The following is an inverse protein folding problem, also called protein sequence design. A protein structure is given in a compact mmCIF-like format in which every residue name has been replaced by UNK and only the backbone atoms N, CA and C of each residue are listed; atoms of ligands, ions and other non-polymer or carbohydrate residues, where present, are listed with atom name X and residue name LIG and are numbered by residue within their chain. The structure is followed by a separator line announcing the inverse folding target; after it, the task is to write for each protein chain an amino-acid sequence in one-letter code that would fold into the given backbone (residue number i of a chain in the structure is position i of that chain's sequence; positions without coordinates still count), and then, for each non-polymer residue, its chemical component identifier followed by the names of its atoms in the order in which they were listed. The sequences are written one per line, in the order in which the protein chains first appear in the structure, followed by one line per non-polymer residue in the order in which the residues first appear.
data_IF_514285383569
#
_entry.id   IF_514285383569
#
_cell.length_a   1.000
_cell.length_b   1.000
_cell.length_c   1.000
_cell.angle_alpha   90.00
_cell.angle_beta   90.00
_cell.angle_gamma   90.00
#
_symmetry.space_group_name_H-M   'P 1'
#
loop_
_entity.id
_entity.type
_entity.pdbx_description
1 polymer ?
#
# COMPACT_ATOMS: atom_id res chain seq x y z
N UNK A 1 21.39 17.08 11.65
CA UNK A 1 20.54 16.33 12.67
C UNK A 1 19.35 16.49 12.09
N UNK A 2 18.68 16.11 11.08
CA UNK A 2 17.11 16.24 11.34
C UNK A 2 16.64 15.26 12.59
N UNK A 3 16.10 16.39 13.01
CA UNK A 3 15.09 15.45 14.17
C UNK A 3 13.77 14.10 13.50
N UNK A 4 14.30 13.52 14.09
CA UNK A 4 13.57 11.62 13.47
C UNK A 4 11.92 12.22 13.51
N UNK A 5 11.52 11.99 12.27
CA UNK A 5 10.00 12.55 12.47
C UNK A 5 9.02 11.89 13.43
N UNK A 6 7.91 12.22 14.01
CA UNK A 6 7.50 11.31 15.28
C UNK A 6 6.54 10.07 14.50
N UNK A 7 6.22 9.98 13.67
CA UNK A 7 5.05 9.18 13.05
C UNK A 7 6.54 8.23 13.13
N UNK A 8 7.35 8.25 12.26
CA UNK A 8 8.38 7.47 11.59
C UNK A 8 8.73 6.32 12.93
N UNK A 9 9.65 7.14 13.94
CA UNK A 9 9.73 6.39 15.33
C UNK A 9 8.42 5.57 16.20
N UNK A 10 7.33 5.96 16.24
CA UNK A 10 6.34 5.28 16.43
C UNK A 10 5.86 3.91 15.31
N UNK A 11 6.29 4.06 14.22
CA UNK A 11 6.57 3.11 13.35
C UNK A 11 7.41 2.04 13.53
N UNK A 12 8.26 2.52 13.76
CA UNK A 12 9.76 1.94 13.91
C UNK A 12 9.52 0.98 14.96
N UNK A 13 8.88 1.83 16.43
CA UNK A 13 8.75 1.07 17.10
C UNK A 13 7.68 -0.27 17.38
N UNK A 14 6.81 -0.23 16.47
CA UNK A 14 5.93 -0.99 15.81
C UNK A 14 6.29 -2.35 15.37
N UNK A 15 7.26 -1.73 14.47
CA UNK A 15 7.82 -3.03 13.37
C UNK A 15 8.97 -3.70 13.95
N UNK A 16 9.48 -2.69 15.49
CA UNK A 16 10.60 -3.58 16.22
C UNK A 16 10.09 -4.82 17.01
N UNK A 17 9.07 -5.07 16.79
CA UNK A 17 8.45 -6.63 17.37
C UNK A 17 9.24 -7.75 16.44
N UNK A 18 8.90 -8.97 17.54
CA UNK A 18 9.38 -10.15 16.87
C UNK A 18 8.45 -10.55 15.46
N UNK A 19 7.40 -10.57 16.03
CA UNK A 19 6.88 -10.96 15.00
C UNK A 19 6.33 -10.48 13.81
N UNK A 20 5.93 -10.30 12.55
CA UNK A 20 5.45 -9.91 11.75
C UNK A 20 3.66 -8.70 12.27
N UNK A 21 3.96 -7.53 12.12
CA UNK A 21 2.92 -6.82 12.73
C UNK A 21 1.35 -7.24 11.31
N UNK A 22 1.98 -7.54 10.44
CA UNK A 22 1.02 -7.88 9.19
C UNK A 22 0.94 -9.59 8.87
N UNK A 23 0.19 -9.53 7.98
CA UNK A 23 -0.33 -11.73 7.62
C UNK A 23 1.22 -11.62 6.37
N UNK A 24 1.66 -12.90 6.56
CA UNK A 24 2.56 -13.40 5.54
C UNK A 24 2.49 -13.59 4.01
N UNK A 25 0.85 -13.05 3.89
CA UNK A 25 0.54 -13.38 2.38
C UNK A 25 0.11 -12.07 1.66
N UNK A 26 0.36 -11.85 0.88
CA UNK A 26 -0.44 -10.37 -0.12
C UNK A 26 -1.88 -9.77 0.72
N UNK A 27 -2.15 -8.93 -0.24
CA UNK A 27 -3.58 -8.29 0.36
C UNK A 27 -4.10 -8.70 -1.06
N UNK A 28 -5.21 -9.50 -0.58
CA UNK A 28 -6.46 -10.75 -1.42
C UNK A 28 -6.67 -9.57 -2.45
N UNK A 29 -7.06 -8.61 -2.59
CA UNK A 29 -7.75 -7.55 -3.43
C UNK A 29 -6.59 -7.94 -4.42
N UNK A 30 -5.49 -6.58 -4.02
CA UNK A 30 -4.40 -6.56 -4.60
C UNK A 30 -3.97 -8.07 -5.45
N UNK A 31 -3.51 -9.07 -5.03
CA UNK A 31 -3.74 -10.57 -5.52
C UNK A 31 -4.81 -10.86 -6.52
N UNK A 32 -6.05 -10.69 -6.67
CA UNK A 32 -6.98 -10.97 -7.21
C UNK A 32 -6.77 -10.07 -8.87
N UNK A 33 -6.43 -8.62 -8.24
CA UNK A 33 -6.48 -7.79 -9.02
C UNK A 33 -5.08 -7.44 -10.48
N UNK A 34 -3.69 -8.62 -10.08
CA UNK A 34 -2.68 -8.29 -10.44
C UNK A 34 -2.61 -9.65 -11.28
N UNK A 35 -3.63 -10.68 -10.24
CA UNK A 35 -3.12 -11.91 -10.83
C UNK A 35 -3.60 -12.10 -12.79
N UNK A 36 -2.87 -12.72 -13.41
CA UNK A 36 -3.07 -12.55 -14.64
C UNK A 36 -2.06 -11.50 -15.71
N UNK A 37 -1.85 -10.23 -15.01
CA UNK A 37 -1.28 -9.09 -15.70
C UNK A 37 -0.10 -9.41 -15.79
N UNK A 38 0.36 -8.83 -17.18
CA UNK A 38 1.78 -9.47 -17.63
C UNK A 38 2.40 -8.60 -16.58
N UNK A 39 3.78 -9.75 -16.13
CA UNK A 39 4.91 -8.74 -15.06
C UNK A 39 5.71 -7.76 -15.82
N UNK A 40 5.51 -6.54 -14.87
CA UNK A 40 6.85 -5.43 -15.81
C UNK A 40 7.29 -5.03 -14.24
N UNK A 41 7.33 -3.62 -14.26
CA UNK A 41 7.96 -2.89 -13.37
C UNK A 41 6.64 -2.68 -12.55
N UNK A 42 6.91 -2.96 -10.95
CA UNK A 42 5.77 -2.46 -9.73
C UNK A 42 6.54 -1.68 -8.90
N UNK A 43 5.68 -0.37 -8.29
CA UNK A 43 6.09 0.00 -7.11
C UNK A 43 5.37 -0.35 -6.15
N UNK A 44 5.38 -0.85 -4.84
CA UNK A 44 4.69 -1.41 -3.62
C UNK A 44 4.78 0.21 -2.55
N UNK A 45 3.56 1.05 -2.17
CA UNK A 45 4.31 2.34 -1.73
C UNK A 45 4.08 2.34 -0.19
N UNK A 46 4.65 2.42 0.73
CA UNK A 46 4.35 2.39 2.25
C UNK A 46 4.15 0.56 2.03
N UNK A 47 5.48 0.30 1.91
CA UNK A 47 5.48 -1.03 2.07
C UNK A 47 5.24 -2.15 3.11
N UNK A 48 5.56 -1.04 4.50
CA UNK A 48 5.62 -1.82 5.41
C UNK A 48 6.95 -3.03 5.57
N UNK A 49 6.51 -3.89 5.89
CA UNK A 49 7.30 -5.64 6.12
C UNK A 49 7.37 -6.50 4.70
N UNK A 50 6.65 -5.82 3.69
CA UNK A 50 6.80 -6.07 2.27
C UNK A 50 6.38 -7.10 1.79
N UNK A 51 4.92 -7.29 2.60
CA UNK A 51 4.39 -8.81 1.98
C UNK A 51 4.07 -8.31 0.58
N UNK A 52 3.53 -7.47 0.32
CA UNK A 52 2.82 -7.40 -1.52
C UNK A 52 4.06 -7.64 -2.34
N UNK A 53 5.11 -6.75 -1.76
CA UNK A 53 6.53 -6.68 -2.44
C UNK A 53 6.75 -7.92 -3.04
N UNK A 54 6.96 -8.76 -1.98
CA UNK A 54 7.58 -10.13 -2.06
C UNK A 54 6.96 -11.00 -3.00
N UNK A 55 5.19 -10.75 -3.17
CA UNK A 55 4.52 -11.51 -3.63
C UNK A 55 4.98 -10.80 -4.93
N UNK A 56 4.52 -9.96 -5.42
CA UNK A 56 4.67 -9.58 -6.45
C UNK A 56 6.16 -10.37 -7.28
N UNK A 57 7.34 -9.87 -6.67
CA UNK A 57 8.21 -10.59 -6.95
C UNK A 57 8.37 -11.93 -7.40
N UNK A 58 7.60 -12.88 -6.55
CA UNK A 58 7.55 -14.18 -6.72
C UNK A 58 6.53 -14.19 -7.94
N UNK A 59 5.87 -13.11 -8.63
CA UNK A 59 4.76 -13.45 -9.72
C UNK A 59 6.08 -12.66 -11.11
N UNK A 60 7.00 -12.43 -10.95
CA UNK A 60 7.99 -12.40 -11.67
C UNK A 60 8.43 -10.64 -12.21
N UNK A 61 7.33 -9.92 -10.99
CA UNK A 61 7.65 -8.41 -11.17
C UNK A 61 8.63 -7.56 -10.72
N UNK A 62 9.41 -6.89 -11.56
CA UNK A 62 10.80 -5.92 -11.31
C UNK A 62 10.04 -4.86 -10.24
N UNK A 63 10.10 -5.60 -8.80
CA UNK A 63 9.56 -4.23 -8.07
C UNK A 63 10.91 -3.62 -7.08
N UNK A 64 10.08 -2.11 -7.35
CA UNK A 64 10.62 -1.55 -6.24
C UNK A 64 9.69 -1.57 -4.80
N UNK A 65 10.26 -1.53 -3.63
CA UNK A 65 9.34 -1.17 -2.46
C UNK A 65 9.64 0.01 -1.41
N UNK A 66 9.15 0.94 -0.85
CA UNK A 66 9.28 1.81 -0.49
C UNK A 66 8.50 2.20 0.93
N UNK A 67 8.96 2.11 2.14
CA UNK A 67 8.92 2.54 3.47
C UNK A 67 9.49 3.77 4.39
N UNK A 68 8.64 4.59 4.61
CA UNK A 68 9.76 5.39 5.35
C UNK A 68 10.33 5.11 7.01
N UNK A 69 9.78 3.54 7.50
CA UNK A 69 10.70 2.72 8.44
C UNK A 69 11.43 2.06 7.99
N UNK A 70 13.26 2.29 8.92
CA UNK A 70 14.17 1.82 8.57
C UNK A 70 13.78 0.11 9.15
N UNK A 71 13.10 -0.14 10.07
CA UNK A 71 12.67 -1.02 11.02
C UNK A 71 11.96 -1.94 9.61
N UNK A 72 11.24 -1.63 9.35
CA UNK A 72 10.28 -2.57 8.39
C UNK A 72 10.85 -3.01 7.04
N UNK A 73 11.67 -1.72 6.55
CA UNK A 73 12.32 -2.31 5.14
C UNK A 73 13.70 -3.50 5.74
N UNK A 74 14.17 -3.34 6.83
CA UNK A 74 15.61 -4.37 7.41
C UNK A 74 14.56 -6.10 7.48
N UNK A 75 13.33 -6.11 8.13
CA UNK A 75 12.72 -6.39 8.12
C UNK A 75 12.30 -7.93 6.89
N UNK A 76 11.96 -6.62 5.39
CA UNK A 76 11.70 -6.99 4.13
C UNK A 76 12.60 -7.57 3.62
N UNK A 77 13.91 -7.29 3.65
CA UNK A 77 15.13 -7.91 3.44
C UNK A 77 15.54 -8.69 3.73
N UNK A 78 15.49 -8.89 4.81
CA UNK A 78 15.59 -10.55 5.67
C UNK A 78 14.42 -11.71 5.62
N UNK A 79 12.94 -11.51 4.74
CA UNK A 79 12.56 -11.83 4.66
C UNK A 79 12.53 -12.41 3.20
N UNK A 80 12.82 -11.66 2.02
CA UNK A 80 13.38 -11.52 0.56
C UNK A 80 14.54 -12.95 0.40
N UNK A 81 15.42 -12.23 1.49
CA UNK A 81 16.55 -13.06 1.45
C UNK A 81 16.24 -15.03 1.70
N UNK A 82 15.40 -14.90 2.43
CA UNK A 82 15.34 -16.26 2.69
C UNK A 82 13.90 -17.19 1.92
N UNK A 83 12.92 -16.02 1.19
CA UNK A 83 12.45 -16.74 0.20
C UNK A 83 13.40 -16.71 -1.04
N UNK A 84 14.01 -15.90 -1.03
CA UNK A 84 15.08 -15.94 -2.75
C UNK A 84 14.82 -15.38 -3.67
N UNK A 85 14.08 -14.25 -3.13
CA UNK A 85 13.31 -13.22 -3.95
C UNK A 85 14.44 -11.94 -3.98
N UNK A 86 14.69 -11.06 -5.37
CA UNK A 86 14.70 -9.98 -5.37
C UNK A 86 13.96 -8.48 -5.07
N UNK A 87 14.15 -7.73 -3.93
CA UNK A 87 13.48 -5.80 -4.78
C UNK A 87 14.29 -5.25 -4.63
N UNK A 88 14.04 -3.73 -4.82
CA UNK A 88 14.77 -3.08 -4.85
C UNK A 88 13.99 -2.47 -3.56
N UNK A 89 14.69 -2.21 -2.60
CA UNK A 89 14.35 -1.86 -0.89
C UNK A 89 14.54 -0.34 -0.68
N UNK A 90 13.74 0.87 -0.36
CA UNK A 90 14.23 1.90 -0.05
C UNK A 90 13.46 2.29 0.88
N UNK A 91 14.47 3.17 1.94
CA UNK A 91 13.65 4.34 2.67
C UNK A 91 13.37 4.99 2.53
N UNK A 92 12.65 5.35 2.67
CA UNK A 92 11.47 6.77 1.79
C UNK A 92 10.24 7.63 2.42
N UNK A 93 10.45 8.91 2.88
CA UNK A 93 8.83 9.70 2.77
C UNK A 93 8.29 9.90 1.71
N UNK A 94 7.50 9.43 1.19
CA UNK A 94 6.65 9.76 0.05
C UNK A 94 5.86 10.72 0.45
N UNK A 95 5.68 11.66 1.63
CA UNK A 95 5.56 13.09 1.46
C UNK A 95 6.38 14.13 1.36
N UNK A 96 7.64 13.84 1.75
CA UNK A 96 9.10 14.71 1.54
C UNK A 96 9.59 14.29 0.37
N UNK A 97 9.68 13.47 -0.40
CA UNK A 97 10.82 12.70 -1.11
C UNK A 97 10.50 12.59 -2.65
N UNK A 98 10.73 12.84 -3.66
CA UNK A 98 10.76 13.13 -4.73
C UNK A 98 10.84 11.48 -5.24
N UNK A 99 9.52 11.14 -6.46
CA UNK A 99 9.80 9.90 -6.69
C UNK A 99 9.93 9.97 -8.37
N UNK A 100 10.45 8.84 -9.14
CA UNK A 100 10.47 9.27 -11.11
C UNK A 100 8.92 9.13 -11.29
N UNK A 101 9.20 10.28 -12.16
CA UNK A 101 7.91 9.83 -13.05
C UNK A 101 7.62 8.77 -14.24
N UNK A 102 6.90 8.34 -14.45
CA UNK A 102 6.05 7.24 -15.75
C UNK A 102 7.25 6.15 -15.58
N UNK A 103 7.74 5.52 -14.28
CA UNK A 103 8.89 4.70 -14.68
C UNK A 103 7.94 3.03 -14.01
N UNK A 104 6.80 2.93 -13.48
CA UNK A 104 6.29 1.95 -12.93
C UNK A 104 5.37 1.34 -13.92
N UNK A 105 4.73 0.46 -14.72
CA UNK A 105 4.05 -0.36 -15.06
C UNK A 105 2.48 -0.88 -13.93
N UNK A 106 2.97 -0.93 -12.91
CA UNK A 106 2.27 -0.79 -11.83
C UNK A 106 2.58 0.00 -10.21
N UNK A 107 1.60 0.99 -9.81
CA UNK A 107 2.01 1.67 -8.64
C UNK A 107 0.48 1.02 -7.50
N UNK A 108 1.08 0.38 -6.98
CA UNK A 108 0.05 0.21 -5.57
C UNK A 108 0.42 0.66 -4.15
N UNK A 109 -1.27 1.26 -3.79
CA UNK A 109 -0.20 1.81 -2.31
C UNK A 109 -1.78 1.40 -1.30
N UNK A 110 -1.23 0.28 -0.19
CA UNK A 110 -2.37 -0.42 0.62
C UNK A 110 -2.47 0.36 2.17
N UNK A 111 -3.48 0.28 2.72
CA UNK A 111 -3.55 0.74 3.82
C UNK A 111 -2.41 1.59 4.33
N UNK A 112 -2.26 2.87 3.65
CA UNK A 112 -1.51 4.29 3.46
C UNK A 112 -2.43 5.05 4.43
N UNK A 113 -2.86 5.49 5.90
CA UNK A 113 -3.81 5.76 6.53
C UNK A 113 -3.15 7.50 6.95
N UNK A 114 -3.70 8.33 5.98
CA UNK A 114 -2.77 9.65 6.54
C UNK A 114 -3.60 10.92 6.42
N UNK A 115 -3.63 11.71 7.06
CA UNK A 115 -4.28 12.78 7.01
C UNK A 115 -4.46 13.88 5.69
N UNK A 116 -5.82 14.39 5.26
CA UNK A 116 -5.74 14.87 3.78
C UNK A 116 -4.34 15.95 3.58
N UNK A 117 -4.08 16.59 4.47
CA UNK A 117 -2.85 17.72 3.49
C UNK A 117 -1.87 16.46 3.52
N UNK A 118 -1.52 15.58 4.13
CA UNK A 118 -0.19 14.56 4.07
C UNK A 118 -0.63 13.77 2.53
N UNK A 119 -1.98 13.52 2.58
CA UNK A 119 -2.82 12.70 1.22
C UNK A 119 -2.32 13.72 0.35
N UNK A 120 -2.25 14.81 0.14
CA UNK A 120 -2.06 15.60 -0.63
C UNK A 120 -0.29 15.41 -1.59
N UNK A 121 0.42 15.74 -0.65
CA UNK A 121 1.52 15.41 -1.16
C UNK A 121 1.74 14.37 -1.53
N UNK A 122 1.19 12.96 -1.14
CA UNK A 122 2.18 11.89 -1.66
C UNK A 122 1.13 11.27 -2.90
N UNK A 123 -0.30 11.15 -3.14
CA UNK A 123 -1.17 10.37 -3.97
C UNK A 123 -0.85 11.42 -5.60
N UNK A 124 -0.41 12.43 -5.24
CA UNK A 124 -0.10 12.91 -6.47
C UNK A 124 1.36 12.66 -7.19
N UNK A 125 1.94 11.94 -5.91
CA UNK A 125 3.80 11.37 -6.83
C UNK A 125 3.33 10.38 -7.48
N UNK A 126 3.14 9.38 -6.47
CA UNK A 126 2.15 8.41 -7.04
C UNK A 126 1.18 8.20 -8.36
N UNK A 127 0.78 9.03 -8.59
CA UNK A 127 0.01 9.35 -9.94
C UNK A 127 1.19 9.13 -11.30
N UNK A 128 2.03 10.51 -11.01
CA UNK A 128 2.51 10.78 -11.75
C UNK A 128 3.69 9.51 -11.75
N UNK A 129 3.81 8.45 -11.23
CA UNK A 129 4.79 7.58 -11.03
C UNK A 129 5.07 6.54 -12.04
N UNK A 130 3.31 6.32 -12.14
CA UNK A 130 2.43 5.42 -13.10
C UNK A 130 3.18 5.48 -14.70
N UNK A 131 3.24 4.48 -15.54
CA UNK A 131 3.81 4.71 -16.63
C UNK A 131 2.82 5.00 -17.81
N UNK A 132 2.95 5.37 -18.74
CA UNK A 132 1.60 5.31 -19.74
C UNK A 132 1.32 3.86 -20.30
N UNK A 133 -0.05 3.54 -19.94
CA UNK A 133 -0.30 2.29 -20.22
C UNK A 133 -0.54 1.57 -19.11
N UNK A 134 0.54 1.97 -17.97
CA UNK A 134 0.23 1.48 -16.54
C UNK A 134 -1.05 1.05 -15.65
N UNK A 135 -0.90 0.26 -14.35
CA UNK A 135 -1.96 0.88 -13.97
C UNK A 135 -1.71 1.48 -12.25
N UNK A 136 -2.73 2.04 -11.37
CA UNK A 136 -2.49 2.38 -10.50
C UNK A 136 -3.53 1.68 -9.25
N UNK A 137 -3.45 0.57 -8.06
CA UNK A 137 -4.09 0.69 -7.54
C UNK A 137 -4.59 1.08 -5.84
N UNK A 138 -5.34 1.38 -5.42
CA UNK A 138 -5.63 1.81 -3.99
C UNK A 138 -6.13 1.03 -3.13
N UNK A 139 -5.98 0.48 -2.08
CA UNK A 139 -6.72 -0.28 -1.15
C UNK A 139 -6.36 0.71 0.20
N UNK A 140 -7.82 0.75 1.21
CA UNK A 140 -7.77 1.46 2.33
C UNK A 140 -9.01 1.36 3.12
N UNK A 141 -8.96 1.77 4.06
CA UNK A 141 -10.42 1.32 4.67
C UNK A 141 -11.13 2.52 4.36
N UNK A 142 -12.36 2.44 4.12
CA UNK A 142 -13.38 3.35 3.52
C UNK A 142 -13.66 4.15 5.08
N UNK A 143 -14.43 5.46 4.73
CA UNK A 143 -15.22 6.00 6.00
C UNK A 143 -16.10 5.03 6.32
N UNK A 144 -16.82 4.86 5.87
CA UNK A 144 -18.49 3.38 6.01
C UNK A 144 -18.08 2.68 7.38
N UNK A 145 -16.25 2.00 6.93
CA UNK A 145 -15.82 0.66 8.09
C UNK A 145 -15.84 1.37 9.66
N UNK A 146 -16.00 2.72 10.09
CA UNK A 146 -16.01 2.89 11.05
C UNK A 146 -17.14 2.66 11.97
N UNK A 147 -18.60 2.41 11.14
CA UNK A 147 -20.14 2.51 11.59
C UNK A 147 -20.26 0.74 11.13
N UNK A 148 -19.92 0.33 10.28
CA UNK A 148 -20.25 -0.93 9.93
C UNK A 148 -19.37 -1.91 9.51
N UNK A 149 -18.14 -1.64 9.81
CA UNK A 149 -17.16 -2.84 9.66
C UNK A 149 -16.29 -2.64 10.71
N UNK A 150 -15.11 -3.91 10.70
CA UNK A 150 -14.55 -4.19 11.99
C UNK A 150 -13.23 -3.87 11.74
N UNK A 151 -11.90 -3.13 12.53
CA UNK A 151 -10.85 -2.85 12.45
C UNK A 151 -10.29 -1.38 11.70
N UNK A 152 -9.30 -1.18 11.89
CA UNK A 152 -8.74 0.28 10.69
C UNK A 152 -8.66 1.00 11.89
N UNK A 153 -8.53 2.74 11.17
CA UNK A 153 -8.21 3.60 12.30
C UNK A 153 -10.06 4.44 12.10
N UNK A 154 -10.08 4.91 13.48
CA UNK A 154 -11.59 5.04 13.65
C UNK A 154 -11.51 7.11 14.11
N UNK A 155 -10.62 7.66 12.85
CA UNK A 155 -10.60 9.09 13.02
C UNK A 155 -10.98 8.94 10.84
N UNK A 156 -12.16 9.78 10.93
CA UNK A 156 -12.97 9.10 9.05
C UNK A 156 -11.79 9.97 8.45
N UNK A 157 -10.81 11.28 9.23
CA UNK A 157 -10.03 12.13 8.16
C UNK A 157 -8.83 11.42 7.60
N UNK A 158 -8.60 10.52 8.05
CA UNK A 158 -7.49 9.14 7.90
C UNK A 158 -7.99 8.52 6.77
N UNK A 159 -9.49 8.59 6.34
CA UNK A 159 -10.20 7.71 5.52
C UNK A 159 -10.36 8.07 3.96
N UNK A 160 -9.91 7.93 3.14
CA UNK A 160 -10.41 8.52 1.49
C UNK A 160 -11.42 7.72 0.89
N UNK A 161 -12.90 8.22 0.79
CA UNK A 161 -13.55 7.07 0.04
C UNK A 161 -13.26 6.66 -1.21
N UNK A 162 -13.43 6.47 -2.32
CA UNK A 162 -12.97 5.91 -3.56
C UNK A 162 -13.11 7.19 -4.47
N UNK A 163 -14.34 7.73 -4.91
CA UNK A 163 -14.22 9.19 -5.50
C UNK A 163 -13.25 10.21 -5.27
N UNK A 164 -13.15 10.28 -4.08
CA UNK A 164 -11.91 11.53 -3.33
C UNK A 164 -10.51 10.84 -3.88
N UNK A 165 -10.16 9.08 -4.15
CA UNK A 165 -8.84 9.20 -4.66
C UNK A 165 -8.89 9.15 -5.78
N UNK A 166 -10.26 8.66 -6.66
CA UNK A 166 -10.52 8.40 -8.11
C UNK A 166 -10.43 10.18 -8.73
N UNK A 167 -10.95 10.97 -7.89
CA UNK A 167 -10.40 12.48 -8.43
C UNK A 167 -9.05 13.36 -9.02
N UNK A 168 -8.38 12.89 -7.77
CA UNK A 168 -6.99 13.15 -7.97
C UNK A 168 -6.12 12.11 -9.19
N UNK A 169 -6.77 11.38 -9.53
CA UNK A 169 -6.03 10.65 -10.79
C UNK A 169 -6.56 11.09 -12.24
N UNK A 170 -5.69 12.60 -12.77
CA UNK A 170 -5.96 13.27 -13.47
C UNK A 170 -5.28 12.47 -15.08
N UNK A 171 -5.70 12.34 -15.75
CA UNK A 171 -5.22 11.65 -16.96
C UNK A 171 -5.48 10.04 -17.18
N UNK A 172 -6.25 9.56 -16.57
CA UNK A 172 -6.41 8.31 -16.01
C UNK A 172 -8.00 7.79 -16.08
N UNK A 173 -8.10 6.89 -17.15
CA UNK A 173 -9.23 6.19 -17.12
C UNK A 173 -9.88 5.25 -15.54
N UNK A 174 -10.54 5.40 -14.84
CA UNK A 174 -11.11 4.86 -13.55
C UNK A 174 -11.60 3.97 -14.01
N UNK A 175 -10.90 2.48 -13.92
CA UNK A 175 -11.87 1.27 -14.32
C UNK A 175 -12.60 0.72 -13.10
N UNK A 176 -12.37 0.74 -11.80
CA UNK A 176 -12.96 0.69 -10.52
C UNK A 176 -12.66 1.65 -9.23
N UNK A 177 -13.83 2.31 -9.03
CA UNK A 177 -13.75 3.07 -7.46
C UNK A 177 -14.79 2.45 -7.21
N UNK A 178 -14.74 1.62 -5.55
CA UNK A 178 -15.86 1.10 -4.87
C UNK A 178 -15.30 1.23 -3.37
N UNK A 179 -16.89 0.53 -2.74
CA UNK A 179 -16.32 -0.02 -1.62
C UNK A 179 -16.26 -1.47 -1.79
N UNK A 180 -15.56 -2.54 -0.92
CA UNK A 180 -15.46 -3.95 -0.84
C UNK A 180 -15.68 -4.18 0.35
N UNK A 181 -16.47 -5.50 0.24
CA UNK A 181 -16.37 -5.97 1.52
C UNK A 181 -15.35 -6.87 1.76
N UNK A 182 -14.49 -7.06 2.82
CA UNK A 182 -13.32 -8.37 3.09
C UNK A 182 -13.42 -8.58 4.33
N UNK A 183 -13.48 -10.44 4.51
CA UNK A 183 -13.74 -10.62 5.60
C UNK A 183 -12.23 -11.13 6.52
N UNK A 184 -12.14 -10.49 7.54
CA UNK A 184 -11.21 -10.25 8.44
C UNK A 184 -10.16 -11.62 8.91
N UNK A 185 -11.19 -12.70 9.05
CA UNK A 185 -10.61 -14.17 8.99
C UNK A 185 -9.89 -14.38 7.63
N UNK A 186 -10.47 -13.96 6.60
CA UNK A 186 -9.26 -14.59 5.62
C UNK A 186 -7.62 -13.54 5.46
N UNK A 187 -8.01 -12.61 6.48
CA UNK A 187 -6.63 -12.32 6.28
C UNK A 187 -5.93 -11.56 7.36
N UNK A 188 -5.06 -12.68 8.11
CA UNK A 188 -4.94 -13.18 9.64
C UNK A 188 -3.81 -11.95 10.12
N UNK A 189 -3.56 -10.84 9.37
CA UNK A 189 -2.59 -9.65 9.87
C UNK A 189 -3.23 -8.58 10.29
N UNK A 190 -4.59 -8.87 11.06
CA UNK A 190 -4.96 -7.30 12.09
C UNK A 190 -5.82 -7.75 12.93
N UNK A 191 -4.93 -8.56 13.37
CA UNK A 191 -5.04 -8.92 15.23
C UNK A 191 -5.99 -10.50 15.01
N UNK A 192 -5.32 -10.93 15.66
CA UNK A 192 -6.21 -12.59 15.94
C UNK A 192 -7.17 -12.46 16.40
N UNK A 193 -8.10 -11.69 16.78
CA UNK A 193 -9.36 -11.83 17.71
C UNK A 193 -10.27 -10.84 16.95
N UNK A 194 -10.14 -10.01 15.98
CA UNK A 194 -11.50 -9.45 15.02
C UNK A 194 -11.95 -10.71 14.39
N UNK A 195 -13.09 -10.78 14.26
CA UNK A 195 -14.40 -11.60 12.98
C UNK A 195 -14.79 -10.59 12.66
N UNK A 196 -15.53 -10.57 11.62
CA UNK A 196 -16.34 -9.91 11.41
C UNK A 196 -15.87 -9.22 9.35
N UNK A 197 -16.49 -8.54 8.78
CA UNK A 197 -16.24 -7.51 7.49
C UNK A 197 -15.58 -6.71 7.98
N UNK A 198 -14.32 -5.96 7.28
CA UNK A 198 -14.15 -4.70 7.16
C UNK A 198 -14.79 -4.06 5.65
N UNK A 199 -14.75 -2.82 5.74
CA UNK A 199 -14.88 -2.34 4.58
C UNK A 199 -13.95 -1.19 3.48
N UNK A 200 -13.57 -1.60 2.76
CA UNK A 200 -12.54 -0.99 2.22
C UNK A 200 -12.73 -0.28 0.93
N UNK A 201 -11.42 0.94 1.09
CA UNK A 201 -12.05 1.50 -0.39
C UNK A 201 -11.26 1.02 -1.36
N UNK A 202 -11.59 0.73 -2.57
CA UNK A 202 -10.89 -0.09 -3.79
C UNK A 202 -10.50 1.48 -5.13
N UNK A 203 -9.82 1.29 -5.61
CA UNK A 203 -9.61 1.99 -6.63
C UNK A 203 -8.54 1.30 -7.46
N UNK A 204 -9.38 1.09 -8.54
CA UNK A 204 -7.84 0.48 -9.95
C UNK A 204 -8.06 1.54 -11.50
N UNK A 205 -7.13 2.14 -11.73
CA UNK A 205 -6.87 2.80 -12.90
C UNK A 205 -5.93 2.90 -13.83
N UNK A 206 -6.06 2.82 -14.82
CA UNK A 206 -5.01 3.09 -16.02
C UNK A 206 -4.45 4.04 -17.15
N UNK A 207 -3.29 4.31 -16.79
CA UNK A 207 -3.11 6.03 -16.95
C UNK A 207 -2.82 5.80 -18.72
N UNK A 208 -3.06 6.98 -19.50
CA UNK A 208 -3.40 7.24 -20.90
C UNK A 208 -1.90 7.48 -21.10
#
# INVERSE_FOLDING_TARGET
MTTPNPKQARWNERYATRELVWSAGPNALLEQEVTGMPSGTALDAACGEGRNALWLAEQGWSVTAVDFSQVAIDKAMRIAERRGVQVDWRVLDLAREPLPKRSWDLVCVLYLHTDPEERALWLPKLARAVAPGGTFVYVGHDPSNIEHGVGGPQNPALLPDADSIASTLRGFRIDAARVVERPVDADPGHGRDLAGIALDTFVRAFRH
#
